data_IF_730951774836
#
_entry.id   IF_730951774836
#
_cell.length_a   1.000
_cell.length_b   1.000
_cell.length_c   1.000
_cell.angle_alpha   90.00
_cell.angle_beta   90.00
_cell.angle_gamma   90.00
#
_symmetry.space_group_name_H-M   'P 1'
#
loop_
_entity.id
_entity.type
_entity.pdbx_description
1 polymer ?
#
# COMPACT_ATOMS: atom_id res chain seq x y z
N UNK A 1 -7.50 -4.77 -16.76
CA UNK A 1 -7.04 -3.69 -15.63
C UNK A 1 -5.50 -3.69 -15.52
N UNK A 2 -4.11 -4.98 -16.01
CA UNK A 2 -3.13 -4.73 -16.43
C UNK A 2 -2.84 -3.84 -17.05
N UNK A 3 -3.14 -3.47 -18.61
CA UNK A 3 -2.84 -2.95 -19.12
C UNK A 3 -3.24 -1.25 -18.74
N UNK A 4 -3.69 -0.76 -17.73
CA UNK A 4 -3.70 0.63 -17.63
C UNK A 4 -2.76 0.52 -16.30
N UNK A 5 -1.91 -0.15 -16.23
CA UNK A 5 -0.66 -0.38 -15.06
C UNK A 5 0.72 -0.02 -15.51
N UNK A 6 0.65 0.12 -16.60
CA UNK A 6 1.65 -0.77 -17.96
C UNK A 6 2.22 0.75 -18.99
N UNK A 7 1.28 1.54 -19.08
CA UNK A 7 1.19 2.73 -20.00
C UNK A 7 1.88 3.92 -19.97
N UNK A 8 2.85 3.75 -18.94
CA UNK A 8 3.39 5.00 -18.48
C UNK A 8 4.54 5.67 -19.36
N UNK A 9 4.91 6.80 -19.32
CA UNK A 9 6.07 7.52 -19.90
C UNK A 9 7.24 6.71 -18.74
N UNK A 10 8.27 6.21 -19.18
CA UNK A 10 9.20 5.76 -18.38
C UNK A 10 9.64 6.84 -17.92
N UNK A 11 10.48 7.06 -19.26
CA UNK A 11 11.43 8.61 -18.83
C UNK A 11 10.88 9.89 -18.55
N UNK A 12 9.53 10.19 -18.95
CA UNK A 12 8.76 11.08 -18.11
C UNK A 12 8.66 11.58 -16.55
N UNK A 13 8.27 9.57 -16.21
CA UNK A 13 8.17 9.41 -14.71
C UNK A 13 9.81 9.43 -14.38
N UNK A 14 10.70 9.02 -15.07
CA UNK A 14 12.63 8.97 -14.32
C UNK A 14 12.64 10.89 -14.00
N UNK A 15 12.20 11.32 -14.90
CA UNK A 15 13.01 13.10 -15.00
C UNK A 15 12.01 13.71 -13.68
N UNK A 16 10.95 13.04 -13.60
CA UNK A 16 9.93 13.60 -12.15
C UNK A 16 10.48 12.45 -11.01
N UNK A 17 10.92 11.52 -10.87
CA UNK A 17 11.80 11.09 -9.57
C UNK A 17 13.29 11.74 -9.51
N UNK A 18 13.61 12.14 -10.15
CA UNK A 18 15.23 12.46 -10.23
C UNK A 18 15.18 14.00 -9.63
N UNK A 19 14.34 14.82 -10.30
CA UNK A 19 13.81 16.20 -9.41
C UNK A 19 13.29 16.26 -7.83
N UNK A 20 12.10 15.17 -7.57
CA UNK A 20 11.64 14.90 -5.95
C UNK A 20 12.86 14.92 -5.53
N UNK A 21 13.65 13.58 -6.06
CA UNK A 21 14.97 13.14 -5.13
C UNK A 21 15.69 14.24 -4.63
N UNK A 22 15.78 15.36 -5.49
CA UNK A 22 16.96 16.33 -4.96
C UNK A 22 16.22 17.28 -4.18
N UNK A 23 14.70 17.62 -4.09
CA UNK A 23 14.02 18.43 -3.17
C UNK A 23 13.66 17.32 -1.87
N UNK A 24 13.76 16.14 -1.45
CA UNK A 24 13.86 15.70 -0.51
C UNK A 24 14.74 16.05 0.44
N UNK A 25 14.13 15.78 1.87
CA UNK A 25 15.14 15.77 3.12
C UNK A 25 16.24 14.60 3.47
N UNK A 26 16.70 14.80 4.37
CA UNK A 26 17.82 13.09 4.89
C UNK A 26 16.79 12.35 4.82
N UNK A 27 15.77 12.23 5.87
CA UNK A 27 14.51 11.25 6.29
C UNK A 27 14.18 10.74 5.21
N UNK A 28 13.47 11.81 4.27
CA UNK A 28 13.00 11.36 2.92
C UNK A 28 13.63 10.34 1.99
N UNK A 29 14.86 10.73 1.79
CA UNK A 29 16.14 10.12 0.92
C UNK A 29 16.04 8.43 1.54
N UNK A 30 15.92 8.88 2.46
CA UNK A 30 16.83 7.58 3.41
C UNK A 30 15.44 6.44 3.29
N UNK A 31 14.29 6.58 3.42
CA UNK A 31 13.44 5.89 3.36
C UNK A 31 12.95 5.68 1.80
N UNK A 32 13.23 6.41 1.00
CA UNK A 32 13.52 6.82 -0.49
C UNK A 32 14.44 5.55 -0.79
N UNK A 33 15.70 5.35 -0.43
CA UNK A 33 16.83 4.29 -1.03
C UNK A 33 16.30 3.23 -0.30
N UNK A 34 15.66 3.35 0.81
CA UNK A 34 16.04 1.52 1.48
C UNK A 34 14.19 0.83 0.98
N UNK A 35 13.70 1.49 0.33
CA UNK A 35 12.77 1.31 -0.21
C UNK A 35 12.75 0.50 -1.76
N UNK A 36 13.53 1.32 -1.97
CA UNK A 36 14.21 0.67 -4.12
C UNK A 36 15.45 0.01 -3.58
N UNK A 37 16.01 0.01 -2.53
CA UNK A 37 16.46 -0.98 -2.82
C UNK A 37 16.15 -2.18 -2.62
N UNK A 38 15.32 -2.45 -1.97
CA UNK A 38 14.03 -3.30 -1.54
C UNK A 38 13.11 -4.20 -3.09
N UNK A 39 12.96 -3.39 -3.63
CA UNK A 39 12.63 -3.12 -4.93
C UNK A 39 13.37 -3.83 -6.40
N UNK A 40 14.98 -3.50 -5.88
CA UNK A 40 15.79 -4.25 -6.68
C UNK A 40 16.83 -5.13 -6.46
N UNK A 41 16.66 -5.30 -5.06
CA UNK A 41 17.16 -6.68 -4.53
C UNK A 41 16.00 -8.04 -4.75
N UNK A 42 15.07 -7.68 -4.62
CA UNK A 42 13.94 -8.77 -4.76
C UNK A 42 13.86 -9.24 -2.94
N UNK A 43 13.87 -8.45 -2.58
CA UNK A 43 14.18 -8.79 -0.87
C UNK A 43 12.70 -8.01 -0.43
N UNK A 44 11.81 -8.94 0.34
CA UNK A 44 10.37 -9.05 0.28
C UNK A 44 10.75 -7.91 1.73
N UNK A 45 10.10 -7.03 2.15
CA UNK A 45 10.34 -6.17 3.31
C UNK A 45 9.19 -5.49 3.29
N UNK A 46 8.29 -5.20 4.36
CA UNK A 46 7.44 -4.16 5.32
C UNK A 46 8.16 -2.60 5.65
N UNK A 47 7.80 -1.76 5.45
CA UNK A 47 7.77 -0.47 5.84
C UNK A 47 6.60 0.36 6.31
N UNK A 48 6.96 1.15 7.60
CA UNK A 48 5.92 1.87 8.23
C UNK A 48 6.31 3.60 8.23
N UNK A 49 6.24 4.23 7.42
CA UNK A 49 6.30 5.64 6.72
C UNK A 49 5.51 6.40 8.17
N UNK A 50 5.95 6.73 9.25
CA UNK A 50 5.34 7.18 10.30
C UNK A 50 5.29 8.74 10.14
N UNK A 51 4.75 9.32 9.89
CA UNK A 51 4.91 11.12 9.53
C UNK A 51 3.72 12.34 9.76
N UNK A 52 3.42 13.39 10.54
CA UNK A 52 2.49 13.86 10.83
C UNK A 52 1.93 14.77 9.09
N UNK A 53 0.53 15.01 9.57
CA UNK A 53 -0.02 15.74 8.45
C UNK A 53 1.03 16.52 8.52
N UNK A 54 0.99 16.85 6.66
CA UNK A 54 2.04 18.09 6.07
C UNK A 54 3.25 17.71 5.89
N UNK A 55 4.02 16.39 6.62
CA UNK A 55 5.13 16.46 6.37
C UNK A 55 5.41 15.75 4.90
N UNK A 56 4.82 15.88 4.01
CA UNK A 56 5.26 15.33 2.70
C UNK A 56 5.24 13.31 2.50
N UNK A 57 4.54 12.79 3.08
CA UNK A 57 4.34 11.42 3.02
C UNK A 57 3.70 10.89 2.23
N UNK A 58 2.63 11.57 1.33
CA UNK A 58 2.17 11.19 -0.08
C UNK A 58 3.11 11.57 -1.07
N UNK A 59 4.02 12.76 -0.98
CA UNK A 59 4.40 12.99 -1.94
C UNK A 59 5.81 11.91 -2.25
N UNK A 60 6.13 11.68 -0.90
CA UNK A 60 7.12 10.13 -1.09
C UNK A 60 6.71 9.76 -1.84
N UNK A 61 5.51 9.03 -0.55
CA UNK A 61 4.99 7.52 -1.56
C UNK A 61 4.53 7.49 -3.11
N UNK A 62 4.21 8.85 -3.46
CA UNK A 62 3.99 9.04 -5.08
C UNK A 62 5.21 8.87 -5.65
N UNK A 63 6.26 9.11 -5.41
CA UNK A 63 7.69 9.30 -5.76
C UNK A 63 8.65 7.54 -6.01
N UNK A 64 7.92 6.95 -4.46
CA UNK A 64 8.44 5.45 -4.79
C UNK A 64 7.55 4.92 -5.97
N UNK A 65 6.16 5.17 -6.28
CA UNK A 65 5.29 4.70 -7.16
C UNK A 65 5.62 5.16 -8.27
N UNK A 66 6.18 6.12 -8.72
CA UNK A 66 7.04 6.80 -9.52
C UNK A 66 7.97 5.73 -10.27
N UNK A 67 9.29 5.83 -9.12
CA UNK A 67 9.95 4.94 -9.63
C UNK A 67 10.45 3.50 -9.79
N UNK A 68 9.61 2.83 -8.81
CA UNK A 68 8.98 1.55 -9.44
C UNK A 68 8.20 1.27 -11.03
N UNK A 69 7.45 2.35 -10.90
CA UNK A 69 6.21 2.96 -12.60
C UNK A 69 7.62 2.59 -13.84
N UNK A 70 8.54 3.76 -13.61
CA UNK A 70 9.48 3.85 -13.87
C UNK A 70 10.55 2.69 -14.26
N UNK A 71 10.91 2.06 -13.79
CA UNK A 71 11.37 0.54 -13.91
C UNK A 71 10.35 -0.18 -14.69
N UNK A 72 9.42 -0.38 -14.66
CA UNK A 72 8.32 -0.91 -15.74
C UNK A 72 7.73 -1.76 -14.49
N UNK A 73 7.86 -1.64 -13.77
CA UNK A 73 7.27 -2.46 -12.35
C UNK A 73 6.01 -1.86 -12.27
N UNK A 74 5.04 -2.61 -11.85
CA UNK A 74 3.65 -2.48 -11.06
C UNK A 74 3.77 -1.96 -9.49
N UNK A 75 3.68 -0.51 -9.06
CA UNK A 75 2.79 -0.28 -7.96
C UNK A 75 1.71 -0.34 -7.34
N UNK A 76 0.99 -0.88 -6.58
CA UNK A 76 -0.32 -0.67 -6.44
C UNK A 76 -0.42 0.32 -5.47
N UNK A 77 -1.25 1.31 -5.60
CA UNK A 77 -1.38 2.36 -4.93
C UNK A 77 -2.92 2.31 -3.93
N UNK A 78 -3.34 2.22 -2.39
CA UNK A 78 -4.30 2.33 -2.01
C UNK A 78 -4.50 2.98 -0.92
N UNK A 79 -5.70 3.24 -0.02
CA UNK A 79 -6.03 4.22 0.61
C UNK A 79 -7.12 3.59 1.46
N UNK A 80 -7.44 4.06 2.90
CA UNK A 80 -8.52 3.83 3.46
C UNK A 80 -9.83 4.07 2.88
N UNK A 81 -9.58 5.56 2.68
CA UNK A 81 -10.43 6.48 2.47
C UNK A 81 -10.48 6.71 0.82
N UNK A 82 -11.60 7.22 0.12
CA UNK A 82 -11.54 7.68 -1.45
C UNK A 82 -10.87 9.12 -1.11
N UNK A 83 -11.17 9.89 -0.55
CA UNK A 83 -10.46 11.27 -0.81
C UNK A 83 -8.72 10.65 -0.50
N UNK A 84 -8.18 10.05 0.34
CA UNK A 84 -6.72 9.73 0.53
C UNK A 84 -6.05 8.78 -0.43
N UNK A 85 -7.01 8.21 -1.33
CA UNK A 85 -6.61 7.38 -2.30
C UNK A 85 -6.69 8.39 -3.88
N UNK A 86 -7.38 9.62 -3.78
CA UNK A 86 -7.50 10.65 -5.21
C UNK A 86 -5.65 10.98 -5.06
N UNK A 87 -5.54 11.62 -3.65
CA UNK A 87 -3.86 11.88 -3.65
C UNK A 87 -2.86 10.97 -3.86
N UNK A 88 -3.39 9.74 -4.13
CA UNK A 88 -2.06 8.44 -4.31
C UNK A 88 -2.19 8.34 -6.02
N UNK A 89 -1.42 8.69 -6.82
CA UNK A 89 -1.30 8.63 -8.14
C UNK A 89 -1.59 7.16 -8.33
N UNK A 90 -3.10 7.14 -9.16
CA UNK A 90 -3.72 5.77 -9.59
C UNK A 90 -3.95 5.25 -8.35
N UNK A 91 -4.52 5.73 -7.64
CA UNK A 91 -4.53 5.15 -5.88
C UNK A 91 -6.30 4.69 -5.78
N UNK A 92 -6.58 3.82 -5.57
CA UNK A 92 -8.14 2.93 -5.15
C UNK A 92 -8.16 2.76 -3.70
N UNK A 93 -9.30 2.62 -3.66
CA UNK A 93 -9.69 1.89 -2.09
C UNK A 93 -9.27 0.81 -1.57
N UNK A 94 -8.48 0.50 -0.96
CA UNK A 94 -8.24 -0.76 -0.06
C UNK A 94 -9.51 -1.77 -0.10
N UNK A 95 -10.36 -1.68 -0.04
CA UNK A 95 -12.08 -2.31 -0.28
C UNK A 95 -11.95 -2.44 -1.36
N UNK A 96 -11.77 -1.42 -2.60
CA UNK A 96 -12.34 -1.43 -3.37
C UNK A 96 -11.38 -2.54 -4.45
N UNK A 97 -10.38 -2.20 -3.90
CA UNK A 97 -9.16 -2.74 -4.79
C UNK A 97 -8.86 -4.36 -4.28
N UNK A 98 -8.79 -4.59 -2.98
CA UNK A 98 -8.51 -6.01 -2.27
C UNK A 98 -10.04 -6.76 -2.29
N UNK A 99 -11.30 -6.28 -2.69
CA UNK A 99 -12.76 -6.74 -2.42
C UNK A 99 -12.77 -7.12 -0.78
N UNK A 100 -12.18 -6.25 0.09
CA UNK A 100 -12.43 -6.43 1.62
C UNK A 100 -14.00 -6.30 2.14
N UNK A 101 -14.47 -7.54 2.72
CA UNK A 101 -15.37 -7.94 2.98
C UNK A 101 -15.98 -6.34 3.97
N UNK A 102 -17.20 -5.96 3.92
CA UNK A 102 -17.87 -4.83 4.94
C UNK A 102 -19.60 -5.62 5.67
N UNK A 103 -19.42 -5.86 7.41
CA UNK A 103 -18.08 -5.70 7.90
C UNK A 103 -16.99 -6.44 8.04
N UNK A 104 -16.26 -6.22 8.33
CA UNK A 104 -14.97 -7.21 9.06
C UNK A 104 -15.06 -7.34 10.23
N UNK A 105 -14.38 -9.21 9.73
CA UNK A 105 -14.32 -9.75 11.24
C UNK A 105 -13.24 -10.47 11.15
N UNK A 106 -12.77 -11.33 11.96
CA UNK A 106 -11.96 -12.19 11.90
C UNK A 106 -11.20 -13.25 11.32
N UNK A 107 -12.47 -13.90 10.85
CA UNK A 107 -12.69 -15.15 9.93
C UNK A 107 -12.66 -14.38 8.08
N UNK A 108 -12.65 -12.69 8.52
CA UNK A 108 -12.62 -12.14 6.88
C UNK A 108 -11.86 -12.68 5.64
N UNK A 109 -11.85 -13.14 4.62
CA UNK A 109 -10.92 -12.89 3.55
C UNK A 109 -11.12 -12.19 2.51
N UNK A 110 -10.51 -11.76 1.94
CA UNK A 110 -10.66 -11.06 0.75
C UNK A 110 -10.57 -11.37 -0.42
N UNK A 111 -11.67 -10.99 -0.96
CA UNK A 111 -12.70 -11.30 -2.22
C UNK A 111 -11.97 -11.94 -3.64
N UNK A 112 -10.93 -11.79 -3.34
CA UNK A 112 -9.59 -11.70 -5.01
C UNK A 112 -9.17 -13.19 -5.44
N UNK A 113 -9.82 -13.63 -6.34
CA UNK A 113 -9.75 -15.29 -6.56
C UNK A 113 -8.61 -15.21 -8.07
N UNK A 114 -7.52 -16.74 -8.00
CA UNK A 114 -7.02 -16.54 -9.07
C UNK A 114 -7.65 -16.56 -10.63
N UNK A 115 -8.76 -16.42 -10.48
CA UNK A 115 -9.39 -15.86 -11.93
C UNK A 115 -9.89 -14.49 -12.30
N UNK A 116 -9.81 -13.99 -11.20
CA UNK A 116 -9.77 -12.47 -11.19
C UNK A 116 -8.71 -11.90 -12.26
N UNK A 117 -9.84 -10.71 -12.84
CA UNK A 117 -8.16 -9.47 -13.45
C UNK A 117 -7.41 -8.93 -12.37
N UNK A 118 -7.31 -8.85 -11.18
CA UNK A 118 -7.00 -8.43 -10.16
C UNK A 118 -5.41 -9.61 -9.61
N UNK A 119 -5.54 -10.81 -9.59
CA UNK A 119 -4.71 -11.54 -9.37
C UNK A 119 -3.71 -11.70 -10.49
N UNK A 120 -4.08 -11.24 -11.90
CA UNK A 120 -2.55 -11.10 -12.81
C UNK A 120 -1.87 -9.79 -12.37
N UNK A 121 -2.71 -8.25 -11.90
CA UNK A 121 -1.94 -7.25 -11.38
C UNK A 121 -0.98 -7.98 -10.18
N UNK A 122 -1.63 -8.29 -9.25
CA UNK A 122 -0.78 -8.86 -8.34
C UNK A 122 0.22 -9.58 -8.48
N UNK A 123 0.51 -10.64 -9.29
CA UNK A 123 1.38 -11.22 -9.87
C UNK A 123 2.39 -10.42 -10.42
N UNK A 124 2.17 -9.49 -10.76
CA UNK A 124 3.05 -8.41 -11.45
C UNK A 124 3.51 -7.71 -10.13
N UNK A 125 3.04 -7.36 -9.03
CA UNK A 125 3.03 -6.21 -8.13
C UNK A 125 4.14 -6.27 -7.62
N UNK A 126 5.43 -5.79 -8.20
CA UNK A 126 6.57 -5.19 -6.80
C UNK A 126 6.63 -4.76 -5.69
N UNK A 127 5.31 -3.80 -5.34
CA UNK A 127 5.30 -2.71 -4.77
C UNK A 127 3.74 -2.66 -4.01
N UNK A 128 3.31 -2.53 -2.80
CA UNK A 128 1.85 -2.07 -2.32
C UNK A 128 2.23 -0.71 -1.59
N UNK A 129 1.85 0.28 -2.08
CA UNK A 129 2.06 1.47 -1.16
C UNK A 129 0.64 2.04 -0.35
N UNK A 130 0.10 1.23 1.34
CA UNK A 130 -1.30 1.66 1.52
C UNK A 130 -1.27 2.74 2.40
N UNK A 131 -1.64 3.88 2.09
CA UNK A 131 -2.16 5.13 2.91
C UNK A 131 -3.16 4.83 4.04
N UNK A 132 -3.04 6.06 5.32
CA UNK A 132 -3.85 5.97 6.13
C UNK A 132 -4.37 4.84 6.72
N UNK A 133 -3.17 4.12 6.99
CA UNK A 133 -3.14 2.51 7.48
C UNK A 133 -4.02 2.36 8.93
N UNK A 134 -3.66 3.26 9.78
CA UNK A 134 -3.76 3.06 11.07
C UNK A 134 -5.64 3.13 11.52
N UNK A 135 -6.23 4.06 10.29
CA UNK A 135 -7.48 4.14 10.57
C UNK A 135 -8.50 2.43 9.54
N UNK A 136 -7.10 2.16 9.33
CA UNK A 136 -8.14 0.36 8.75
C UNK A 136 -7.82 -0.65 9.77
N UNK A 137 -9.39 -1.21 9.95
CA UNK A 137 -9.98 -2.41 11.16
C UNK A 137 -8.24 -3.54 10.37
N UNK A 138 -7.67 -3.85 11.54
CA UNK A 138 -6.75 -4.65 11.63
C UNK A 138 -7.02 -6.23 10.62
N UNK A 139 -8.10 -6.47 11.29
CA UNK A 139 -8.76 -7.61 10.65
C UNK A 139 -8.73 -7.23 8.96
N UNK A 140 -8.87 -6.08 8.20
CA UNK A 140 -9.09 -5.89 6.86
C UNK A 140 -7.75 -5.93 6.59
N UNK A 141 -6.96 -5.79 7.25
CA UNK A 141 -5.21 -6.10 6.35
C UNK A 141 -4.68 -7.69 6.45
N UNK A 142 -5.10 -8.18 7.72
CA UNK A 142 -5.06 -9.44 8.01
C UNK A 142 -5.95 -10.90 6.66
N UNK A 143 -7.03 -10.09 6.40
CA UNK A 143 -7.39 -10.22 5.30
C UNK A 143 -6.72 -10.62 4.08
N UNK A 144 -6.25 -9.05 3.60
CA UNK A 144 -5.43 -9.04 2.77
C UNK A 144 -4.15 -9.45 2.12
N UNK A 145 -3.46 -9.74 4.04
CA UNK A 145 -1.83 -10.91 3.95
C UNK A 145 -2.27 -11.99 3.51
N UNK A 146 -3.62 -12.74 4.46
CA UNK A 146 -3.81 -14.06 4.31
C UNK A 146 -4.34 -14.25 2.51
N UNK A 147 -5.09 -13.39 1.98
CA UNK A 147 -5.52 -13.57 0.60
C UNK A 147 -3.98 -13.91 -0.71
N UNK A 148 -3.35 -12.56 -0.07
CA UNK A 148 -1.99 -12.65 -1.10
C UNK A 148 -1.07 -13.99 -0.52
N UNK A 149 -1.01 -14.15 0.58
CA UNK A 149 -0.36 -15.58 0.73
C UNK A 149 -0.54 -17.08 0.54
N UNK A 150 -2.09 -16.93 0.14
CA UNK A 150 -3.06 -17.79 -0.73
C UNK A 150 -2.61 -17.88 -1.92
N UNK A 151 -3.01 -16.84 -2.30
CA UNK A 151 -3.06 -16.40 -4.12
C UNK A 151 -1.57 -16.53 -4.88
N UNK A 152 -0.65 -16.35 -4.43
CA UNK A 152 0.90 -16.34 -4.25
C UNK A 152 1.76 -17.14 -4.23
N UNK A 153 1.12 -18.08 -3.25
CA UNK A 153 1.60 -19.76 -3.04
C UNK A 153 3.00 -19.39 -1.79
N UNK A 154 2.74 -18.63 -1.27
CA UNK A 154 3.96 -17.68 -0.48
C UNK A 154 3.66 -17.47 1.20
N UNK A 155 2.69 -18.62 1.86
CA UNK A 155 2.71 -19.07 3.35
C UNK A 155 2.99 -18.35 4.35
N UNK A 156 4.86 -18.46 3.97
CA UNK A 156 5.22 -18.07 5.13
C UNK A 156 6.16 -16.60 4.91
N UNK A 157 5.64 -15.85 3.32
CA UNK A 157 6.01 -14.52 2.94
C UNK A 157 4.75 -13.54 3.57
N UNK A 158 5.24 -12.36 4.44
CA UNK A 158 3.93 -11.58 4.63
C UNK A 158 3.92 -11.01 2.85
N UNK A 159 2.08 -10.92 3.21
CA UNK A 159 1.75 -9.87 1.71
C UNK A 159 2.08 -11.05 0.62
N UNK A 160 2.43 -12.23 0.34
CA UNK A 160 2.69 -13.20 -0.16
C UNK A 160 3.97 -12.59 -1.09
N UNK A 161 4.56 -12.03 -0.12
CA UNK A 161 6.04 -11.84 -0.52
C UNK A 161 6.12 -10.45 -1.08
N UNK A 162 5.35 -9.47 -1.56
CA UNK A 162 5.18 -8.48 -1.85
C UNK A 162 5.81 -7.60 -1.29
N UNK A 163 6.43 -6.29 -1.92
CA UNK A 163 6.89 -4.89 -0.41
C UNK A 163 5.99 -4.52 -0.12
N UNK A 164 5.76 -4.05 0.61
CA UNK A 164 4.63 -2.99 1.26
C UNK A 164 4.98 -1.92 2.47
N UNK A 165 4.70 -0.58 1.91
CA UNK A 165 4.71 0.40 2.40
C UNK A 165 3.16 1.27 2.69
N UNK A 166 3.48 0.83 4.09
CA UNK A 166 2.43 1.65 5.13
C UNK A 166 2.41 2.71 5.33
N UNK A 167 1.77 3.37 5.05
CA UNK A 167 1.74 5.02 5.79
C UNK A 167 0.79 5.91 6.65
N UNK A 168 1.01 6.09 7.29
CA UNK A 168 -0.16 7.10 8.15
C UNK A 168 0.50 7.53 9.42
N UNK A 169 -0.22 8.63 10.34
CA UNK A 169 0.04 8.88 11.10
C UNK A 169 -1.04 8.51 12.43
N UNK A 170 -0.31 7.94 13.22
CA UNK A 170 -1.04 7.18 14.66
C UNK A 170 -1.66 8.01 15.45
N UNK A 171 -1.33 9.33 15.65
CA UNK A 171 -2.02 10.48 16.13
C UNK A 171 -3.29 11.10 15.21
N UNK A 172 -4.12 10.55 14.32
CA UNK A 172 -4.56 10.66 13.30
C UNK A 172 -6.08 9.56 13.77
N UNK A 173 -7.29 9.70 13.77
CA UNK A 173 -8.11 9.16 13.99
C UNK A 173 -8.17 7.60 14.27
N UNK A 174 -8.64 7.21 14.98
CA UNK A 174 -8.43 5.31 15.28
C UNK A 174 -9.59 4.90 14.11
N UNK A 175 -9.28 3.52 13.81
CA UNK A 175 -10.91 3.17 12.94
C UNK A 175 -12.18 3.42 13.66
N UNK A 176 -12.71 3.36 12.61
CA UNK A 176 -14.51 3.76 13.49
C UNK A 176 -15.26 2.27 13.39
N UNK A 177 -15.55 2.03 14.78
CA UNK A 177 -16.53 1.07 14.84
C UNK A 177 -18.10 1.42 15.19
N UNK A 178 -19.33 1.32 14.30
CA UNK A 178 -20.03 1.89 14.39
C UNK A 178 -20.53 1.49 15.91
N UNK A 179 -20.93 2.80 16.88
CA UNK A 179 -21.77 2.14 17.96
C UNK A 179 -20.39 1.10 19.02
N UNK A 180 -19.23 0.86 18.73
CA UNK A 180 -18.33 0.36 19.90
C UNK A 180 -18.08 1.18 20.61
N UNK A 181 -17.49 0.26 21.60
CA UNK A 181 -17.46 1.08 23.29
C UNK A 181 -15.57 1.47 22.86
N UNK A 182 -14.95 2.42 23.82
CA UNK A 182 -13.70 2.61 23.53
C UNK A 182 -12.24 1.56 23.26
N UNK A 183 -12.77 0.09 23.91
CA UNK A 183 -12.30 -1.01 23.91
C UNK A 183 -12.59 -2.05 22.24
N UNK A 184 -13.65 -1.85 22.07
CA UNK A 184 -13.96 -2.32 20.12
C UNK A 184 -13.19 -1.44 19.89
N UNK A 185 -12.93 -0.12 19.44
CA UNK A 185 -11.91 0.41 19.06
C UNK A 185 -10.53 0.33 18.91
N UNK A 186 -9.78 0.68 20.20
CA UNK A 186 -8.37 -0.37 20.44
C UNK A 186 -8.59 -1.88 19.41
N UNK A 187 -9.46 -2.50 19.94
CA UNK A 187 -9.01 -4.18 19.49
C UNK A 187 -9.68 -3.85 18.01
N UNK A 188 -10.46 -3.27 17.04
CA UNK A 188 -9.77 -3.02 15.75
C UNK A 188 -8.73 -2.40 15.59
N UNK A 189 -7.92 -1.30 15.87
CA UNK A 189 -6.36 -1.08 15.79
C UNK A 189 -5.75 -1.90 15.43
N UNK A 190 -4.37 -1.46 14.72
CA UNK A 190 -3.05 -2.18 14.36
C UNK A 190 -2.70 -2.14 15.80
N UNK A 191 -2.62 -1.59 16.67
CA UNK A 191 -1.79 -1.45 18.17
C UNK A 191 -2.08 -2.05 19.47
#
# INVERSE_FOLDING_TARGET
MLASQLPYDHEKLQNRVDRNYQQFNHEQKTVYNAVIESVNSGNSRMFFIHSAGGCGKTYLCNTIAAAVRAQGHIALCVALSGIAALLLEGGRTAHSCFKIPIPVHEDSVAGITQQSQMYEVLCHTKVIIWDEVPMQHKHGILAVDKCLRDLLDKRNCPFGGIIVVFGGDFRQTLPVVPKGSRQDIIDASLC
#
